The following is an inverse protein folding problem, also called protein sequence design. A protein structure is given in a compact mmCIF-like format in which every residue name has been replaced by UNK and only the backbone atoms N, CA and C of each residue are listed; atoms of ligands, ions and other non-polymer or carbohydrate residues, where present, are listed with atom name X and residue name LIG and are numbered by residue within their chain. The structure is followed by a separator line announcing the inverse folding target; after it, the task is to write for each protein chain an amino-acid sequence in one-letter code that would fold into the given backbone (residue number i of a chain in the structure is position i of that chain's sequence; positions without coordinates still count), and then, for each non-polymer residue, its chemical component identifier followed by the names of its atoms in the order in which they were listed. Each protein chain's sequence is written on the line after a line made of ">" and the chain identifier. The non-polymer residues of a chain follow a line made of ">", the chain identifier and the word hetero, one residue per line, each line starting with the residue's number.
data_IF_482544006397
#
_entry.id   IF_482544006397
#
_cell.length_a   1.000
_cell.length_b   1.000
_cell.length_c   1.000
_cell.angle_alpha   90.00
_cell.angle_beta   90.00
_cell.angle_gamma   90.00
#
_symmetry.space_group_name_H-M   'P 1'
#
loop_
_entity.id
_entity.type
_entity.pdbx_description
1 polymer ?
#
# COMPACT_ATOMS: atom_id res chain seq x y z
N UNK A 1 -8.73 4.78 -26.93
CA UNK A 1 -8.04 5.67 -25.81
C UNK A 1 -7.20 4.58 -24.96
N UNK A 2 -5.67 4.18 -24.74
CA UNK A 2 -5.51 3.25 -23.64
C UNK A 2 -5.04 3.92 -22.44
N UNK A 3 -5.80 3.54 -21.85
CA UNK A 3 -5.86 3.92 -20.28
C UNK A 3 -4.49 3.73 -19.65
N UNK A 4 -3.49 4.60 -19.23
CA UNK A 4 -2.17 4.50 -18.51
C UNK A 4 -2.56 3.62 -17.45
N UNK A 5 -1.19 3.02 -17.51
CA UNK A 5 -1.59 2.11 -15.77
C UNK A 5 -1.24 2.94 -14.70
N UNK A 6 -2.52 2.54 -13.75
CA UNK A 6 -2.13 3.26 -12.64
C UNK A 6 -1.18 2.85 -12.16
N UNK A 7 -0.54 3.74 -11.28
CA UNK A 7 0.89 3.60 -10.43
C UNK A 7 0.40 2.89 -9.15
N UNK A 8 1.05 1.65 -8.61
CA UNK A 8 1.07 1.32 -7.69
C UNK A 8 1.33 1.48 -6.42
N UNK A 9 0.48 0.85 -5.77
CA UNK A 9 0.30 1.45 -4.36
C UNK A 9 1.41 1.80 -3.60
N UNK A 10 1.90 2.64 -2.83
CA UNK A 10 3.37 2.75 -2.81
C UNK A 10 3.41 1.91 -0.65
N UNK A 11 2.87 1.20 -0.93
CA UNK A 11 2.30 0.10 0.18
C UNK A 11 3.45 0.41 1.11
N UNK A 12 4.92 0.62 1.24
CA UNK A 12 5.98 0.25 2.13
C UNK A 12 6.13 1.64 2.54
N UNK A 13 6.19 2.65 1.86
CA UNK A 13 6.14 4.28 2.45
C UNK A 13 4.56 4.60 3.35
N UNK A 14 3.55 3.98 2.88
CA UNK A 14 2.11 4.00 3.66
C UNK A 14 2.24 3.42 5.15
N UNK A 15 2.83 2.36 5.07
CA UNK A 15 3.16 1.14 6.53
C UNK A 15 3.97 2.80 7.16
N UNK A 16 5.14 2.92 6.71
CA UNK A 16 6.19 3.96 7.48
C UNK A 16 5.50 5.15 8.04
N UNK A 17 4.47 5.65 7.15
CA UNK A 17 4.30 7.08 7.38
C UNK A 17 2.95 6.60 8.63
N UNK A 18 2.32 5.40 8.66
CA UNK A 18 1.35 4.90 9.80
C UNK A 18 2.05 4.68 11.14
N UNK A 19 3.12 4.01 10.98
CA UNK A 19 4.22 3.98 12.37
C UNK A 19 4.45 4.94 12.36
N UNK A 20 4.79 6.27 11.86
CA UNK A 20 5.05 7.59 12.58
C UNK A 20 4.33 8.25 13.17
N UNK A 21 2.78 8.11 12.92
CA UNK A 21 1.86 8.67 13.12
C UNK A 21 1.23 7.45 14.30
N UNK A 22 1.27 6.16 14.62
CA UNK A 22 1.74 5.31 16.17
C UNK A 22 2.60 6.10 17.29
N UNK A 23 3.71 6.23 16.63
CA UNK A 23 4.62 7.06 17.30
C UNK A 23 4.11 7.81 17.81
N UNK A 24 3.98 9.17 17.02
CA UNK A 24 3.24 10.40 17.55
C UNK A 24 2.25 10.80 18.34
N UNK A 25 1.32 9.76 18.04
CA UNK A 25 0.10 9.44 19.19
C UNK A 25 0.60 8.71 21.02
N UNK A 26 1.69 7.43 20.83
CA UNK A 26 2.22 7.03 21.85
C UNK A 26 2.78 8.42 22.31
N UNK A 27 3.65 9.05 21.65
CA UNK A 27 4.66 10.20 22.22
C UNK A 27 3.88 11.38 23.53
N UNK A 28 2.41 11.56 23.24
CA UNK A 28 1.32 11.55 24.89
C UNK A 28 1.59 13.67 24.64
N UNK A 29 2.64 14.20 23.23
CA UNK A 29 2.91 15.68 23.51
C UNK A 29 1.57 15.92 22.14
N UNK A 30 0.88 15.56 22.05
CA UNK A 30 -0.50 15.95 20.88
C UNK A 30 -1.26 16.63 21.70
N UNK A 31 -1.36 17.75 21.09
CA UNK A 31 -3.34 18.32 21.47
C UNK A 31 -4.46 17.27 20.96
N UNK A 32 -6.04 17.50 21.92
CA UNK A 32 -6.62 16.67 21.66
C UNK A 32 -7.31 16.97 19.88
N UNK A 33 -7.07 17.98 19.87
CA UNK A 33 -7.41 18.35 18.22
C UNK A 33 -6.00 17.87 16.87
N UNK A 34 -4.88 17.72 17.72
CA UNK A 34 -3.92 17.07 16.63
C UNK A 34 -3.80 15.70 16.71
N UNK A 35 -4.63 15.09 17.91
CA UNK A 35 -4.41 13.52 18.37
C UNK A 35 -5.89 13.08 17.17
N UNK A 36 -6.91 14.00 17.33
CA UNK A 36 -7.83 13.28 16.20
C UNK A 36 -7.29 13.57 15.17
N UNK A 37 -6.40 14.46 14.59
CA UNK A 37 -6.02 14.30 12.87
C UNK A 37 -5.29 13.01 12.60
N UNK A 38 -4.32 13.04 13.53
CA UNK A 38 -3.43 12.09 13.52
C UNK A 38 -3.93 10.58 13.19
N UNK A 39 -5.32 10.37 14.28
CA UNK A 39 -6.29 9.34 14.16
C UNK A 39 -6.86 9.03 12.83
N UNK A 40 -7.01 10.25 12.41
CA UNK A 40 -8.13 9.87 11.07
C UNK A 40 -7.15 9.84 9.75
N UNK A 41 -6.19 10.29 9.36
CA UNK A 41 -4.84 9.85 8.82
C UNK A 41 -4.38 8.34 9.05
N UNK A 42 -4.11 8.08 10.29
CA UNK A 42 -4.11 6.76 10.80
C UNK A 42 -5.01 5.28 10.00
N UNK A 43 -5.90 6.08 10.21
CA UNK A 43 -7.12 4.99 9.61
C UNK A 43 -7.13 5.25 8.51
N UNK A 44 -6.92 6.14 7.44
CA UNK A 44 -7.14 6.48 5.82
C UNK A 44 -6.10 5.56 5.25
N UNK A 45 -4.40 5.66 6.22
CA UNK A 45 -3.57 4.59 5.72
C UNK A 45 -4.02 3.09 5.62
N UNK A 46 -4.34 2.80 6.73
CA UNK A 46 -4.86 1.65 7.18
C UNK A 46 -5.80 0.83 6.29
N UNK A 47 -6.70 1.51 6.05
CA UNK A 47 -7.85 0.93 4.53
C UNK A 47 -7.27 0.68 3.31
N UNK A 48 -5.98 1.95 3.26
CA UNK A 48 -5.32 2.26 2.32
C UNK A 48 -4.68 0.84 1.71
N UNK A 49 -3.81 0.69 2.89
CA UNK A 49 -2.69 -0.85 3.19
C UNK A 49 -3.85 -2.28 2.94
N UNK A 50 -4.75 -2.19 3.43
CA UNK A 50 -5.89 -3.11 3.40
C UNK A 50 -6.26 -3.23 2.41
N UNK A 51 -6.56 -2.24 1.16
CA UNK A 51 -7.16 -2.60 -0.04
C UNK A 51 -5.91 -3.08 -1.19
N UNK A 52 -4.76 -2.34 -0.93
CA UNK A 52 -3.63 -3.17 -1.70
C UNK A 52 -3.43 -4.60 -1.42
N UNK A 53 -3.05 -4.75 -0.01
CA UNK A 53 -3.14 -6.33 0.05
C UNK A 53 -3.96 -7.16 -0.34
N UNK A 54 -5.57 -6.71 -0.16
CA UNK A 54 -6.61 -7.46 -0.39
C UNK A 54 -6.53 -7.69 -2.62
N UNK A 55 -5.97 -6.35 -2.98
CA UNK A 55 -5.88 -6.72 -4.46
C UNK A 55 -4.52 -7.80 -4.86
N UNK A 56 -3.55 -7.37 -3.82
CA UNK A 56 -2.54 -8.36 -4.09
C UNK A 56 -2.80 -9.74 -4.16
N UNK A 57 -3.30 -10.20 -3.32
CA UNK A 57 -4.49 -11.70 -2.66
C UNK A 57 -5.12 -11.79 -3.85
N UNK A 58 -5.71 -11.24 -4.41
CA UNK A 58 -6.78 -11.23 -5.75
C UNK A 58 -5.89 -11.73 -6.84
N UNK A 59 -4.99 -11.12 -7.32
CA UNK A 59 -3.71 -11.45 -8.19
C UNK A 59 -3.10 -12.77 -7.70
N UNK A 60 -2.71 -12.85 -6.64
CA UNK A 60 -1.67 -14.19 -6.76
C UNK A 60 -2.98 -14.99 -6.60
N UNK A 61 -3.95 -14.89 -6.33
CA UNK A 61 -5.08 -16.10 -6.53
C UNK A 61 -5.40 -16.51 -7.98
N UNK A 62 -5.58 -15.62 -8.57
CA UNK A 62 -5.97 -15.39 -10.28
C UNK A 62 -4.46 -16.31 -10.96
N UNK A 63 -3.09 -16.18 -10.48
CA UNK A 63 -2.04 -16.69 -10.76
C UNK A 63 -2.48 -17.96 -10.66
N UNK A 64 -2.30 -18.53 -9.52
CA UNK A 64 -2.63 -19.50 -8.99
C UNK A 64 -3.86 -20.52 -9.70
N UNK A 65 -4.94 -20.34 -9.72
CA UNK A 65 -6.21 -20.84 -10.53
C UNK A 65 -5.93 -21.03 -12.20
N UNK A 66 -5.07 -19.98 -12.50
CA UNK A 66 -4.48 -20.26 -14.23
C UNK A 66 -3.34 -21.31 -14.43
N UNK A 67 -3.04 -21.77 -12.82
CA UNK A 67 -1.80 -23.39 -13.28
C UNK A 67 -0.70 -22.64 -13.33
N UNK A 68 -0.35 -21.44 -12.76
CA UNK A 68 1.26 -20.95 -12.41
C UNK A 68 1.84 -20.72 -12.98
N UNK A 69 1.84 -20.77 -14.60
CA UNK A 69 2.30 -20.19 -15.28
C UNK A 69 2.54 -18.92 -15.94
N UNK A 70 2.49 -18.01 -14.89
CA UNK A 70 3.23 -16.57 -15.83
C UNK A 70 4.79 -17.11 -16.02
N UNK A 71 5.03 -16.55 -17.24
CA UNK A 71 6.71 -16.68 -17.61
C UNK A 71 6.59 -15.39 -17.02
N UNK A 72 8.05 -15.50 -15.90
CA UNK A 72 8.53 -14.54 -15.28
C UNK A 72 9.07 -13.86 -16.45
N UNK A 73 9.19 -13.03 -17.02
CA UNK A 73 10.09 -12.15 -18.06
C UNK A 73 11.19 -11.23 -17.39
N UNK A 74 12.27 -11.81 -17.33
CA UNK A 74 13.19 -10.70 -16.19
C UNK A 74 13.54 -9.16 -17.26
N UNK A 75 13.26 -9.63 -18.15
CA UNK A 75 13.36 -8.48 -19.30
C UNK A 75 12.08 -7.29 -18.92
N UNK A 76 11.24 -7.38 -18.35
CA UNK A 76 9.98 -6.25 -18.00
C UNK A 76 10.71 -5.61 -16.82
N UNK A 77 11.74 -6.07 -16.20
CA UNK A 77 12.38 -5.62 -14.95
C UNK A 77 13.62 -4.38 -15.52
N UNK A 78 13.97 -4.24 -16.71
CA UNK A 78 15.40 -4.34 -16.99
C UNK A 78 15.42 -3.07 -18.45
N UNK A 79 14.62 -2.68 -18.40
CA UNK A 79 13.88 -1.27 -19.32
C UNK A 79 13.24 -0.12 -18.77
N UNK A 80 14.12 0.49 -17.82
CA UNK A 80 13.79 2.23 -17.82
C UNK A 80 15.64 2.37 -16.77
N UNK A 81 15.89 3.46 -17.66
CA UNK A 81 17.87 3.92 -17.20
C UNK A 81 17.57 5.09 -15.99
#
# INVERSE_FOLDING_TARGET
>A
MAEAPAEPFPFEAALAQLEALVARLEGGELSLEDSLTTFEEGIRLTRQCQQALRSAEQKVALLMEKGGTVPFDPEDDAGES
#
